data_IF_837962909103
#
_entry.id   IF_837962909103
#
_cell.length_a   1.000
_cell.length_b   1.000
_cell.length_c   1.000
_cell.angle_alpha   90.00
_cell.angle_beta   90.00
_cell.angle_gamma   90.00
#
_symmetry.space_group_name_H-M   'P 1'
#
loop_
_entity.id
_entity.type
_entity.pdbx_description
1 polymer ?
#
# COMPACT_ATOMS: atom_id res chain seq x y z
N UNK A 1 -3.62 22.81 -3.53
CA UNK A 1 -4.52 21.92 -2.51
C UNK A 1 -3.78 20.45 -2.43
N UNK A 2 -3.64 20.25 -0.76
CA UNK A 2 -3.09 18.92 -0.51
C UNK A 2 -4.26 17.41 -0.90
N UNK A 3 -4.57 16.34 -1.29
CA UNK A 3 -5.29 15.57 -1.43
C UNK A 3 -4.48 14.64 -0.86
N UNK A 4 -5.22 14.19 -0.22
CA UNK A 4 -4.84 12.74 0.97
C UNK A 4 -5.40 11.25 0.50
N UNK A 5 -4.56 10.31 0.22
CA UNK A 5 -4.93 8.97 0.15
C UNK A 5 -4.34 8.00 1.02
N UNK A 6 -5.26 6.98 1.66
CA UNK A 6 -4.52 6.05 2.75
C UNK A 6 -4.74 4.72 2.16
N UNK A 7 -3.99 3.84 1.42
CA UNK A 7 -4.56 3.08 0.80
C UNK A 7 -3.65 1.63 1.69
N UNK A 8 -3.86 0.30 1.64
CA UNK A 8 -4.13 -1.12 2.09
C UNK A 8 -2.91 -1.17 0.34
N UNK A 9 -1.74 -2.19 0.54
CA UNK A 9 -1.06 -3.15 -0.98
C UNK A 9 -2.36 -4.16 -1.02
N UNK A 10 -2.61 -4.63 -2.39
CA UNK A 10 -2.79 -5.84 -2.85
C UNK A 10 -2.90 -6.52 -2.17
N UNK A 11 -4.84 -7.03 -2.16
CA UNK A 11 -4.94 -8.17 -1.63
C UNK A 11 -7.04 -8.35 -1.77
N UNK A 12 -7.56 -6.97 -1.66
CA UNK A 12 -8.79 -7.38 -1.42
C UNK A 12 -9.64 -6.42 -2.76
N UNK A 13 -10.71 -6.88 -3.31
CA UNK A 13 -10.75 -6.26 -4.55
C UNK A 13 -11.03 -4.68 -4.11
N UNK A 14 -11.64 -3.90 -5.69
CA UNK A 14 -11.61 -2.41 -5.33
C UNK A 14 -12.71 -1.55 -4.36
N UNK A 15 -13.90 -2.96 -4.57
CA UNK A 15 -15.35 -2.77 -4.01
C UNK A 15 -15.07 -3.11 -2.68
N UNK A 16 -14.18 -3.75 -1.71
CA UNK A 16 -13.85 -4.42 -0.70
C UNK A 16 -13.24 -3.38 -0.27
N UNK A 17 -12.09 -2.73 -0.90
CA UNK A 17 -10.67 -2.04 -0.37
C UNK A 17 -11.58 -0.58 -0.19
N UNK A 18 -13.16 -0.35 -0.81
CA UNK A 18 -13.75 0.74 -0.83
C UNK A 18 -14.62 0.54 0.58
N UNK A 19 -14.84 -0.47 1.43
CA UNK A 19 -15.38 -0.72 2.19
C UNK A 19 -15.00 -0.49 3.37
N UNK A 20 -13.69 -0.65 3.78
CA UNK A 20 -13.09 -0.05 5.09
C UNK A 20 -12.83 1.04 5.25
N UNK A 21 -12.46 2.30 4.83
CA UNK A 21 -12.27 3.62 4.66
C UNK A 21 -13.20 4.14 4.12
N UNK A 22 -13.78 5.21 4.50
CA UNK A 22 -15.04 5.88 3.44
C UNK A 22 -14.70 5.93 1.97
N UNK A 23 -15.20 5.02 1.43
CA UNK A 23 -14.88 4.79 0.33
C UNK A 23 -14.03 5.13 -0.83
N UNK A 24 -12.47 4.49 -0.12
CA UNK A 24 -11.30 4.32 -1.00
C UNK A 24 -11.47 5.96 -1.28
N UNK A 25 -11.77 6.84 -1.16
CA UNK A 25 -11.63 8.46 -1.96
C UNK A 25 -10.90 9.39 -1.92
N UNK A 26 -10.24 10.04 -2.25
CA UNK A 26 -8.70 10.52 -1.93
C UNK A 26 -9.76 11.81 -0.74
N UNK A 27 -9.38 12.05 -0.28
CA UNK A 27 -9.87 13.16 0.83
C UNK A 27 -9.58 14.86 0.36
N UNK A 28 -10.31 15.38 0.14
CA UNK A 28 -9.90 16.86 -0.26
C UNK A 28 -10.47 17.86 0.75
N UNK A 29 -9.90 18.92 0.89
CA UNK A 29 -10.30 20.19 1.14
C UNK A 29 -9.79 20.21 3.09
N UNK A 30 -8.96 19.25 3.23
CA UNK A 30 -8.82 18.54 4.75
C UNK A 30 -8.79 20.00 5.77
N UNK A 31 -9.51 20.49 7.04
CA UNK A 31 -9.17 21.26 7.42
C UNK A 31 -8.25 21.17 8.79
N UNK A 32 -7.90 19.92 9.30
CA UNK A 32 -6.97 19.67 10.05
C UNK A 32 -6.46 18.11 10.02
N UNK A 33 -5.87 17.31 10.50
CA UNK A 33 -5.29 15.89 10.40
C UNK A 33 -6.49 15.35 11.49
N UNK A 34 -7.20 15.62 11.90
CA UNK A 34 -7.68 14.33 12.71
C UNK A 34 -8.39 13.76 11.94
N UNK A 35 -9.15 14.26 10.67
CA UNK A 35 -9.61 13.10 9.61
C UNK A 35 -9.20 11.86 8.64
N UNK A 36 -7.69 12.49 8.67
CA UNK A 36 -6.96 11.55 8.12
C UNK A 36 -5.97 10.58 9.42
N UNK A 37 -6.43 10.61 10.12
CA UNK A 37 -6.19 9.83 11.27
C UNK A 37 -7.18 8.63 11.54
N UNK A 38 -8.25 9.60 11.69
CA UNK A 38 -9.15 8.52 11.68
C UNK A 38 -9.68 7.14 10.44
N UNK A 39 -9.44 7.96 9.50
CA UNK A 39 -9.16 6.62 8.20
C UNK A 39 -8.37 5.94 8.71
N UNK A 40 -6.78 6.70 8.61
CA UNK A 40 -6.18 5.45 9.15
C UNK A 40 -6.28 4.39 10.42
N UNK A 41 -6.99 4.85 11.11
CA UNK A 41 -7.42 3.70 12.36
C UNK A 41 -8.09 2.90 12.42
N UNK A 42 -9.47 3.22 10.91
CA UNK A 42 -10.14 2.23 10.20
C UNK A 42 -9.32 1.20 9.78
N UNK A 43 -8.67 1.84 8.49
CA UNK A 43 -7.99 1.31 7.99
C UNK A 43 -6.80 0.28 8.37
N UNK A 44 -6.24 0.79 9.14
CA UNK A 44 -5.56 -0.34 10.12
C UNK A 44 -6.35 -1.18 10.96
N UNK A 45 -7.67 -1.53 11.16
CA UNK A 45 -8.54 -2.02 12.07
C UNK A 45 -8.25 -3.38 11.03
N UNK A 46 -8.69 -3.33 9.85
CA UNK A 46 -9.46 -4.13 8.80
C UNK A 46 -7.65 -4.70 7.95
N UNK A 47 -7.22 -3.60 7.93
CA UNK A 47 -5.92 -4.05 6.90
C UNK A 47 -4.47 -4.21 7.51
N UNK A 48 -4.50 -4.42 9.24
CA UNK A 48 -3.30 -4.40 10.11
C UNK A 48 -2.08 -5.10 9.61
N UNK A 49 -2.37 -6.42 8.91
CA UNK A 49 -1.55 -7.42 8.59
C UNK A 49 -0.92 -7.07 7.17
N UNK A 50 -0.91 -5.95 6.42
CA UNK A 50 -0.95 -5.51 5.37
C UNK A 50 0.06 -4.34 5.14
N UNK A 51 0.82 -4.21 3.98
CA UNK A 51 1.22 -2.31 4.35
C UNK A 51 -0.32 -1.74 3.54
N UNK A 52 0.14 -0.14 4.39
CA UNK A 52 -0.55 0.69 4.36
C UNK A 52 0.31 1.68 3.83
N UNK A 53 -0.16 2.57 3.05
CA UNK A 53 0.64 3.66 2.36
C UNK A 53 0.23 4.96 2.44
N UNK A 54 0.26 6.36 2.90
CA UNK A 54 -0.22 7.47 2.64
C UNK A 54 0.33 8.52 1.25
N UNK A 55 -0.76 9.19 0.53
CA UNK A 55 0.00 9.67 -0.65
C UNK A 55 -0.82 10.89 -0.31
N UNK A 56 0.17 12.27 -0.73
CA UNK A 56 -0.30 13.67 -0.83
C UNK A 56 -0.29 13.94 -2.65
N UNK A 57 -0.98 14.31 -2.51
CA UNK A 57 -1.27 14.69 -4.15
C UNK A 57 -1.68 16.01 -4.21
N UNK A 58 -0.68 16.78 -5.17
CA UNK A 58 -0.35 18.30 -4.94
C UNK A 58 -1.04 18.62 -6.51
N UNK A 59 -2.38 19.69 -6.80
CA UNK A 59 -2.86 19.84 -7.84
C UNK A 59 -1.99 21.31 -8.40
N UNK A 60 -1.26 22.19 -7.42
CA UNK A 60 -0.25 23.25 -8.35
C UNK A 60 -0.35 23.34 -9.36
N UNK A 61 -0.47 24.45 -10.06
CA UNK A 61 -0.37 23.97 -11.67
C UNK A 61 1.58 23.60 -11.90
N UNK A 62 1.63 23.23 -12.55
CA UNK A 62 2.92 22.53 -12.97
C UNK A 62 3.87 21.65 -11.94
N UNK A 63 2.77 21.02 -10.58
CA UNK A 63 3.36 19.70 -10.02
C UNK A 63 2.42 18.44 -10.34
N UNK A 64 1.49 18.79 -10.82
CA UNK A 64 -0.03 17.98 -10.56
C UNK A 64 0.56 16.86 -10.41
N UNK A 65 1.10 16.09 -9.06
CA UNK A 65 1.45 15.23 -8.94
C UNK A 65 1.63 14.20 -7.20
N UNK A 66 1.95 13.44 -7.11
CA UNK A 66 2.05 13.51 -5.46
C UNK A 66 3.90 14.07 -5.18
N UNK A 67 3.32 14.89 -4.13
CA UNK A 67 4.61 15.78 -3.41
C UNK A 67 4.95 14.61 -2.03
N UNK A 68 4.17 13.80 -1.44
CA UNK A 68 4.84 13.06 -0.27
C UNK A 68 4.20 11.62 -0.54
N UNK A 69 4.71 10.71 -0.33
CA UNK A 69 4.24 9.41 -0.20
C UNK A 69 5.38 8.40 1.08
N UNK A 70 4.52 8.02 1.89
CA UNK A 70 5.44 6.96 3.33
C UNK A 70 4.51 6.10 3.67
N UNK A 71 4.89 5.12 4.16
CA UNK A 71 4.86 3.96 4.88
C UNK A 71 3.80 4.10 6.46
N UNK A 72 2.86 3.67 6.66
CA UNK A 72 2.09 4.23 7.68
C UNK A 72 1.76 2.57 8.26
N UNK A 73 2.06 1.69 7.94
CA UNK A 73 2.13 0.05 8.52
C UNK A 73 2.28 -0.94 7.52
N UNK A 74 3.20 -2.05 8.04
CA UNK A 74 3.75 -2.94 7.70
C UNK A 74 3.00 -4.61 8.31
N UNK A 75 3.04 -5.59 7.01
CA UNK A 75 2.99 -7.00 7.53
C UNK A 75 4.16 -7.09 8.69
N UNK A 76 4.28 -8.05 10.01
CA UNK A 76 4.25 -8.09 10.94
C UNK A 76 5.83 -9.10 10.41
N UNK A 77 6.12 -10.03 9.37
CA UNK A 77 6.95 -10.34 8.93
C UNK A 77 6.80 -10.29 6.98
N UNK A 78 7.95 -9.72 6.71
CA UNK A 78 8.06 -9.53 5.10
C UNK A 78 9.56 -10.58 4.29
N UNK A 79 8.92 -11.50 3.91
CA UNK A 79 9.56 -12.49 3.99
C UNK A 79 10.93 -12.13 2.30
N UNK A 80 10.20 -10.82 1.74
CA UNK A 80 11.39 -10.12 1.03
C UNK A 80 11.17 -10.66 -0.66
N UNK A 81 12.41 -11.06 -1.16
CA UNK A 81 12.42 -11.15 -2.86
C UNK A 81 12.87 -11.76 -3.25
N UNK A 82 12.75 -12.71 -4.31
CA UNK A 82 13.70 -13.67 -4.61
C UNK A 82 14.13 -13.12 -6.16
N UNK A 83 15.04 -13.27 -6.75
CA UNK A 83 15.42 -12.54 -7.96
C UNK A 83 15.90 -14.09 -8.52
N UNK A 84 15.28 -14.40 -10.00
CA UNK A 84 15.48 -15.12 -10.51
C UNK A 84 16.41 -14.43 -11.93
N UNK A 85 17.01 -15.23 -12.07
CA UNK A 85 17.82 -14.54 -13.46
C UNK A 85 17.92 -15.72 -14.42
N UNK A 86 18.00 -15.49 -15.56
CA UNK A 86 17.54 -16.16 -16.98
C UNK A 86 18.69 -16.27 -17.81
N UNK A 87 19.59 -16.91 -18.45
CA UNK A 87 20.50 -16.49 -19.24
C UNK A 87 19.77 -16.21 -21.10
N UNK A 88 20.21 -15.34 -21.31
CA UNK A 88 20.36 -14.45 -22.32
C UNK A 88 21.55 -14.95 -23.64
N UNK A 89 21.74 -14.43 -24.64
CA UNK A 89 22.48 -14.13 -25.30
C UNK A 89 24.31 -13.90 -24.74
N UNK A 90 25.21 -14.44 -25.09
CA UNK A 90 26.98 -14.34 -24.04
C UNK A 90 26.46 -14.60 -22.66
N UNK A 91 26.77 -13.04 -22.52
CA UNK A 91 26.68 -13.13 -20.60
C UNK A 91 25.49 -12.32 -20.13
N UNK A 92 24.86 -11.85 -21.36
CA UNK A 92 23.35 -11.05 -21.08
C UNK A 92 22.21 -12.16 -19.59
N UNK A 93 21.60 -11.70 -18.80
CA UNK A 93 20.95 -12.01 -17.67
C UNK A 93 19.83 -11.29 -18.04
N UNK A 94 18.90 -11.75 -18.05
CA UNK A 94 17.17 -11.16 -17.75
C UNK A 94 16.52 -11.28 -16.65
N UNK A 95 16.54 -10.14 -15.83
CA UNK A 95 16.28 -10.57 -13.88
C UNK A 95 14.82 -10.33 -14.11
N UNK A 96 14.17 -11.32 -13.38
CA UNK A 96 12.87 -10.80 -12.69
C UNK A 96 12.58 -11.08 -11.33
N UNK A 97 12.35 -9.75 -10.48
CA UNK A 97 12.27 -9.78 -9.23
C UNK A 97 10.95 -10.35 -8.98
N UNK A 98 10.56 -11.04 -7.65
CA UNK A 98 9.34 -11.88 -7.68
C UNK A 98 9.53 -11.66 -6.12
N UNK A 99 8.47 -10.95 -5.38
CA UNK A 99 7.88 -10.74 -3.90
C UNK A 99 7.69 -12.38 -3.51
N UNK A 100 8.22 -13.08 -2.04
CA UNK A 100 8.16 -14.40 -1.56
C UNK A 100 6.64 -14.18 -1.22
N UNK A 101 5.90 -13.55 -0.75
CA UNK A 101 4.50 -13.24 -0.44
C UNK A 101 3.59 -13.85 -1.80
N UNK A 102 4.00 -13.00 -2.80
CA UNK A 102 2.97 -12.90 -4.14
C UNK A 102 2.81 -14.16 -4.46
N UNK A 103 3.57 -15.45 -4.20
CA UNK A 103 3.17 -16.67 -4.28
C UNK A 103 1.96 -17.30 -4.18
N UNK A 104 1.65 -16.48 -2.76
CA UNK A 104 0.17 -16.67 -2.62
C UNK A 104 -0.67 -15.76 -3.07
N UNK A 105 -1.65 -15.90 -3.55
CA UNK A 105 -3.02 -15.22 -4.61
C UNK A 105 -3.33 -14.19 -3.06
N UNK A 106 -3.85 -12.96 -3.59
CA UNK A 106 -4.48 -11.64 -3.17
C UNK A 106 -5.11 -12.27 -1.85
N UNK A 107 -5.09 -11.23 -0.74
CA UNK A 107 -5.91 -11.86 0.86
C UNK A 107 -5.03 -13.23 1.61
N UNK A 108 -4.82 -14.06 1.15
CA UNK A 108 -3.73 -14.46 1.74
C UNK A 108 -2.18 -14.45 1.57
N UNK A 109 -2.01 -13.35 1.33
CA UNK A 109 -0.38 -12.70 1.28
C UNK A 109 -0.43 -12.26 3.00
N UNK A 110 1.07 -12.28 2.90
CA UNK A 110 1.16 -12.28 5.07
C UNK A 110 0.21 -13.16 5.74
N UNK A 111 0.54 -13.19 7.18
CA UNK A 111 -0.13 -13.75 7.87
C UNK A 111 -1.35 -13.18 8.48
N UNK A 112 -2.14 -13.73 9.33
CA UNK A 112 -3.01 -12.92 9.95
C UNK A 112 -1.98 -11.89 10.49
N UNK A 113 -2.66 -10.97 11.28
CA UNK A 113 -2.50 -10.25 11.87
C UNK A 113 -2.21 -10.61 13.73
N UNK A 114 -0.40 -10.67 14.00
CA UNK A 114 -0.28 -11.22 15.12
C UNK A 114 -0.95 -10.49 16.45
N UNK A 115 -1.89 -11.32 16.81
CA UNK A 115 -2.59 -10.78 18.10
C UNK A 115 -1.91 -10.48 19.51
N UNK A 116 -1.51 -9.09 19.36
CA UNK A 116 -0.40 -8.76 20.67
C UNK A 116 0.95 -8.49 20.28
N UNK A 117 1.01 -6.92 20.20
CA UNK A 117 2.06 -6.14 20.43
C UNK A 117 1.99 -4.84 21.10
#
# INVERSE_FOLDING_TARGET
MAVFRISPQDGVDPEEAAAAVAGGQPMFDLGDAAGVMMELTACRREHGGLYIRLMAFDNAKGWESIRMSFILNRPAEEPGFGLVRSEGPGRQLHYTLRGYAAHRPAGERYGPPTEGA
#
